data_IF_623093581525
#
_entry.id   IF_623093581525
#
_cell.length_a   1.000
_cell.length_b   1.000
_cell.length_c   1.000
_cell.angle_alpha   90.00
_cell.angle_beta   90.00
_cell.angle_gamma   90.00
#
_symmetry.space_group_name_H-M   'P 1'
#
loop_
_entity.id
_entity.type
_entity.pdbx_description
1 polymer ?
#
# COMPACT_ATOMS: atom_id res chain seq x y z
N UNK A 1 28.23 -49.70 -44.92
CA UNK A 1 28.75 -48.43 -45.61
C UNK A 1 28.69 -47.53 -44.65
N UNK A 2 30.21 -46.86 -44.18
CA UNK A 2 30.70 -45.36 -44.44
C UNK A 2 30.17 -44.17 -43.41
N UNK A 3 31.10 -43.92 -42.21
CA UNK A 3 31.04 -42.26 -42.12
C UNK A 3 30.46 -41.43 -41.58
N UNK A 4 29.97 -40.79 -40.74
CA UNK A 4 31.37 -39.83 -40.12
C UNK A 4 31.44 -39.51 -38.23
N UNK A 5 32.88 -39.78 -38.12
CA UNK A 5 33.62 -39.25 -36.87
C UNK A 5 33.38 -37.24 -37.19
N UNK A 6 32.54 -36.81 -35.73
CA UNK A 6 33.49 -36.06 -35.16
C UNK A 6 34.17 -35.50 -34.03
N UNK A 7 35.04 -35.86 -33.73
CA UNK A 7 36.12 -35.72 -32.34
C UNK A 7 36.60 -33.90 -32.72
N UNK A 8 35.86 -33.18 -31.52
CA UNK A 8 36.46 -31.90 -31.39
C UNK A 8 36.91 -31.75 -29.76
N UNK A 9 38.23 -31.71 -29.70
CA UNK A 9 38.77 -31.39 -28.39
C UNK A 9 39.61 -30.04 -28.25
N UNK A 10 39.75 -29.43 -27.03
CA UNK A 10 40.34 -28.29 -25.89
C UNK A 10 39.30 -26.98 -26.38
N UNK A 11 39.49 -26.23 -25.48
CA UNK A 11 40.76 -26.04 -24.49
C UNK A 11 40.28 -26.23 -22.82
N UNK A 12 40.83 -26.09 -22.08
CA UNK A 12 40.81 -25.53 -20.65
C UNK A 12 41.48 -23.65 -20.51
N UNK A 13 40.39 -22.98 -20.53
CA UNK A 13 41.20 -21.65 -20.13
C UNK A 13 40.92 -21.62 -18.51
N UNK A 14 42.39 -21.88 -17.92
CA UNK A 14 42.56 -21.40 -16.64
C UNK A 14 42.99 -20.14 -16.58
N UNK A 15 41.87 -19.25 -16.36
CA UNK A 15 42.58 -17.83 -15.81
C UNK A 15 42.62 -17.53 -14.40
N UNK A 16 43.85 -17.54 -14.28
CA UNK A 16 44.51 -17.04 -12.92
C UNK A 16 44.41 -15.97 -12.64
N UNK A 17 43.32 -15.35 -12.05
CA UNK A 17 42.97 -14.00 -11.70
C UNK A 17 43.73 -13.01 -10.33
N UNK A 18 44.69 -12.77 -10.22
CA UNK A 18 45.58 -12.70 -9.06
C UNK A 18 44.77 -11.94 -8.34
N UNK A 19 45.19 -12.23 -6.44
CA UNK A 19 44.37 -11.37 -5.48
C UNK A 19 45.38 -10.28 -5.77
N UNK A 20 45.21 -9.09 -5.66
CA UNK A 20 45.61 -7.73 -5.45
C UNK A 20 44.47 -6.61 -5.88
N UNK A 21 43.60 -6.07 -5.43
CA UNK A 21 42.98 -5.16 -5.24
C UNK A 21 42.19 -5.05 -3.71
N UNK A 22 42.43 -3.48 -3.21
CA UNK A 22 42.33 -3.34 -1.87
C UNK A 22 40.78 -3.10 -1.94
N UNK A 23 39.56 -3.16 -1.40
CA UNK A 23 38.21 -3.44 -0.73
C UNK A 23 37.99 -1.31 -0.82
N UNK A 24 37.69 -0.65 -1.32
CA UNK A 24 37.34 0.29 -1.13
C UNK A 24 36.61 0.58 -0.89
N UNK A 25 35.61 1.41 -0.08
CA UNK A 25 34.03 1.84 0.49
C UNK A 25 33.45 1.79 -0.85
N UNK A 26 32.52 0.61 -0.63
CA UNK A 26 31.39 0.74 -1.48
C UNK A 26 30.67 2.09 -1.36
N UNK A 27 30.34 3.22 -2.32
CA UNK A 27 30.15 3.88 -2.64
C UNK A 27 28.45 3.67 -2.73
N UNK A 28 27.87 3.51 -1.55
CA UNK A 28 25.96 4.18 -2.01
C UNK A 28 25.75 4.78 -2.97
N UNK A 29 26.05 4.79 -3.91
CA UNK A 29 25.08 6.09 -4.95
C UNK A 29 23.84 5.72 -4.03
N UNK A 30 23.76 7.43 -4.11
CA UNK A 30 22.41 8.05 -3.58
C UNK A 30 21.18 6.97 -4.59
N UNK A 31 20.13 6.58 -3.97
CA UNK A 31 19.04 6.56 -4.79
C UNK A 31 18.51 7.65 -5.42
N UNK A 32 18.19 7.62 -7.07
CA UNK A 32 17.46 8.91 -7.51
C UNK A 32 16.74 8.81 -6.21
N UNK A 33 16.32 10.48 -6.32
CA UNK A 33 15.60 11.25 -5.40
C UNK A 33 13.92 10.75 -6.32
N UNK A 34 13.29 9.67 -5.52
CA UNK A 34 12.06 9.92 -5.80
C UNK A 34 11.68 10.96 -6.67
N UNK A 35 11.11 11.53 -7.48
CA UNK A 35 10.18 12.90 -8.02
C UNK A 35 8.90 12.78 -7.62
N UNK A 36 8.86 13.07 -6.54
CA UNK A 36 7.26 13.30 -5.62
C UNK A 36 6.43 14.58 -6.65
N UNK A 37 5.66 13.53 -7.23
CA UNK A 37 4.51 14.21 -7.63
C UNK A 37 3.53 15.29 -6.40
N UNK A 38 3.89 16.18 -7.21
CA UNK A 38 2.57 17.21 -5.68
C UNK A 38 0.97 16.80 -5.72
N UNK A 39 0.61 16.64 -4.64
CA UNK A 39 -0.90 16.56 -4.83
C UNK A 39 -1.66 17.56 -5.34
N UNK A 40 -2.48 16.89 -5.93
CA UNK A 40 -3.63 18.16 -6.84
C UNK A 40 -4.20 19.13 -5.48
N UNK A 41 -4.52 19.88 -5.88
CA UNK A 41 -4.82 21.61 -5.23
C UNK A 41 -6.32 21.26 -4.48
N UNK A 42 -6.78 19.91 -5.15
CA UNK A 42 -8.58 19.61 -4.78
C UNK A 42 -8.06 18.98 -3.74
N UNK A 43 -6.96 18.67 -3.21
CA UNK A 43 -6.80 17.51 -1.77
C UNK A 43 -6.00 18.83 -0.87
N UNK A 44 -6.29 19.50 -0.80
CA UNK A 44 -5.51 20.88 0.25
C UNK A 44 -3.95 20.85 0.54
N UNK A 45 -3.37 20.28 -0.38
CA UNK A 45 -1.83 20.00 -0.38
C UNK A 45 -1.87 18.52 0.51
N UNK A 46 -3.03 17.82 0.51
CA UNK A 46 -2.47 16.70 1.91
C UNK A 46 -2.34 15.37 0.27
N UNK A 47 -0.69 15.00 0.78
CA UNK A 47 -0.29 13.77 -0.06
C UNK A 47 -0.59 11.96 0.58
N UNK A 48 -1.09 12.07 -0.50
CA UNK A 48 -1.45 10.47 0.86
C UNK A 48 -0.44 9.10 0.52
N UNK A 49 0.45 9.52 -0.12
CA UNK A 49 1.93 8.76 0.42
C UNK A 49 2.38 9.31 1.65
N UNK A 50 2.23 9.95 1.77
CA UNK A 50 2.97 10.70 3.37
C UNK A 50 1.81 10.03 4.79
N UNK A 51 0.66 9.43 4.13
CA UNK A 51 -0.25 9.14 5.07
C UNK A 51 -0.12 8.08 5.78
N UNK A 52 0.67 7.27 5.63
CA UNK A 52 1.17 5.66 6.26
C UNK A 52 2.43 5.76 6.72
N UNK A 53 2.42 5.82 7.86
CA UNK A 53 3.61 5.99 8.75
C UNK A 53 4.83 4.61 8.60
N UNK A 54 6.15 4.73 8.20
CA UNK A 54 7.10 3.74 7.44
C UNK A 54 6.99 2.62 8.74
N UNK A 55 6.43 2.22 10.18
CA UNK A 55 6.32 1.36 10.88
C UNK A 55 5.31 0.67 10.35
N UNK A 56 4.41 1.59 10.32
CA UNK A 56 2.95 0.76 9.87
C UNK A 56 2.68 0.26 8.51
N UNK A 57 3.26 0.59 7.59
CA UNK A 57 3.53 0.21 6.45
C UNK A 57 4.42 -1.19 6.14
N UNK A 58 5.44 -1.23 7.25
CA UNK A 58 6.51 -2.43 7.15
C UNK A 58 5.31 -3.17 8.07
N UNK A 59 4.52 -2.78 9.07
CA UNK A 59 3.53 -4.14 9.93
C UNK A 59 2.98 -4.79 8.97
N UNK A 60 1.82 -3.93 7.88
CA UNK A 60 1.05 -3.86 7.28
C UNK A 60 1.64 -5.43 5.59
N UNK A 61 2.41 -4.75 5.11
CA UNK A 61 3.35 -5.30 4.27
C UNK A 61 4.43 -6.75 4.23
N UNK A 62 5.28 -6.76 5.42
CA UNK A 62 5.88 -7.30 6.05
C UNK A 62 7.00 -7.09 5.43
N UNK A 63 7.44 -6.02 4.91
CA UNK A 63 8.31 -5.35 3.78
C UNK A 63 9.34 -4.38 4.20
N UNK A 64 10.29 -4.61 5.33
CA UNK A 64 11.01 -2.93 5.27
C UNK A 64 11.35 -1.87 4.82
N UNK A 65 10.83 -1.25 4.97
CA UNK A 65 11.64 -0.05 4.24
C UNK A 65 10.25 0.36 2.56
N UNK A 66 9.05 -0.52 2.72
CA UNK A 66 8.62 -0.62 1.27
C UNK A 66 8.23 1.01 1.30
N UNK A 67 8.17 1.17 0.43
CA UNK A 67 8.20 2.62 0.17
C UNK A 67 6.58 2.85 -0.89
N UNK A 68 5.67 4.15 -1.26
CA UNK A 68 4.46 4.32 -1.59
C UNK A 68 4.55 3.89 -3.06
N UNK A 69 3.99 4.12 -3.65
CA UNK A 69 3.63 4.16 -5.47
C UNK A 69 2.84 5.18 -5.50
N UNK A 70 2.48 6.39 -6.15
CA UNK A 70 1.71 7.24 -6.33
C UNK A 70 1.01 6.88 -7.55
N UNK A 71 -0.59 6.08 -7.45
CA UNK A 71 -1.47 5.64 -8.37
C UNK A 71 -1.67 7.23 -9.05
N UNK A 72 -1.56 7.49 -10.65
CA UNK A 72 -2.54 7.98 -11.02
C UNK A 72 -4.03 6.98 -11.03
N UNK A 73 -5.01 7.33 -10.06
CA UNK A 73 -7.15 6.49 -10.51
C UNK A 73 -6.63 5.54 -11.21
N UNK A 74 -5.99 4.49 -10.27
CA UNK A 74 -6.66 3.27 -10.53
C UNK A 74 -6.45 2.30 -11.78
N UNK A 75 -5.76 2.81 -12.56
CA UNK A 75 -4.79 1.52 -13.73
C UNK A 75 -3.83 2.44 -14.46
N UNK A 76 -3.06 2.02 -14.90
CA UNK A 76 -1.76 2.59 -15.74
C UNK A 76 -2.46 3.63 -16.86
N UNK A 77 -2.53 4.90 -17.09
CA UNK A 77 -2.83 5.77 -17.48
C UNK A 77 -4.01 6.37 -17.68
N UNK A 78 -4.36 6.09 -16.17
CA UNK A 78 -6.31 6.55 -15.99
C UNK A 78 -5.94 7.59 -14.92
N UNK A 79 -5.81 9.01 -15.14
CA UNK A 79 -5.86 10.02 -14.44
C UNK A 79 -7.51 10.05 -13.91
N UNK A 80 -8.26 9.64 -12.61
CA UNK A 80 -9.50 10.48 -12.48
C UNK A 80 -9.04 11.66 -12.08
N UNK A 81 -9.64 12.58 -12.91
CA UNK A 81 -9.51 13.95 -12.62
C UNK A 81 -9.57 14.19 -10.93
N UNK A 82 -10.63 13.56 -10.15
CA UNK A 82 -11.36 13.69 -8.81
C UNK A 82 -11.07 13.25 -8.11
N UNK A 83 -9.65 12.43 -8.01
CA UNK A 83 -9.04 11.24 -7.33
C UNK A 83 -7.20 11.64 -6.94
N UNK A 84 -6.81 11.43 -5.97
CA UNK A 84 -5.48 11.16 -5.65
C UNK A 84 -5.02 10.05 -4.66
N UNK A 85 -3.88 9.07 -5.09
CA UNK A 85 -3.63 8.17 -4.28
C UNK A 85 -2.42 7.51 -4.24
N UNK A 86 -2.01 6.38 -3.12
CA UNK A 86 -1.10 6.00 -2.76
C UNK A 86 -1.37 4.32 -2.98
N UNK A 87 0.03 3.65 -2.92
CA UNK A 87 -0.29 1.79 -2.97
C UNK A 87 1.19 1.76 -2.27
N UNK A 88 1.13 0.87 -1.75
CA UNK A 88 2.75 -0.22 -1.16
C UNK A 88 2.18 -1.54 -1.89
N UNK A 89 2.98 -2.16 -2.37
CA UNK A 89 3.22 -3.22 -2.77
C UNK A 89 4.59 -4.33 -2.75
N UNK A 90 4.14 -5.59 -1.88
CA UNK A 90 4.65 -6.01 -1.53
C UNK A 90 5.05 -7.40 -2.53
N UNK A 91 5.21 -7.36 -3.45
CA UNK A 91 5.94 -8.03 -4.75
C UNK A 91 4.98 -7.38 -5.75
N UNK A 92 3.90 -8.57 -6.03
CA UNK A 92 2.81 -7.59 -7.21
C UNK A 92 1.69 -7.41 -6.42
N UNK A 93 1.24 -7.33 -5.08
CA UNK A 93 -0.05 -7.41 -4.79
C UNK A 93 0.29 -6.00 -3.55
N UNK A 94 -0.69 -5.46 -3.77
CA UNK A 94 -0.99 -4.31 -3.42
C UNK A 94 -1.26 -4.49 -1.49
N UNK A 95 -0.52 -3.99 -0.90
CA UNK A 95 -1.24 -3.99 0.51
C UNK A 95 -1.43 -3.24 1.46
N UNK A 96 -1.55 -2.26 0.72
CA UNK A 96 -2.23 -0.73 1.48
C UNK A 96 -2.17 -0.02 0.17
N UNK A 97 -3.27 0.57 0.07
CA UNK A 97 -4.30 1.70 -0.82
C UNK A 97 -4.84 2.59 0.04
N UNK A 98 -3.77 3.90 -0.18
CA UNK A 98 -4.55 5.31 0.17
C UNK A 98 -5.14 5.84 -1.00
N UNK A 99 -6.49 6.35 -0.70
CA UNK A 99 -7.02 7.02 -1.81
C UNK A 99 -8.06 8.59 -1.18
N UNK A 100 -7.92 9.48 -1.42
CA UNK A 100 -8.52 10.54 -1.51
C UNK A 100 -9.58 10.83 -2.49
N UNK A 101 -10.74 11.09 -2.39
CA UNK A 101 -12.09 11.30 -3.67
C UNK A 101 -12.07 12.60 -3.44
N UNK A 102 -12.97 13.28 -4.66
CA UNK A 102 -13.80 14.21 -4.88
C UNK A 102 -15.29 14.18 -5.15
N UNK A 103 -16.57 14.12 -3.91
CA UNK A 103 -17.31 13.13 -5.00
C UNK A 103 -18.64 14.42 -4.60
N UNK A 104 -19.39 14.58 -6.06
CA UNK A 104 -20.34 15.20 -6.17
C UNK A 104 -21.29 14.92 -4.88
N UNK A 105 -21.10 13.75 -4.15
CA UNK A 105 -22.44 13.55 -2.83
C UNK A 105 -21.34 12.76 -2.21
N UNK A 106 -21.13 13.29 -0.99
CA UNK A 106 -20.70 12.61 0.08
C UNK A 106 -21.54 11.52 0.66
N UNK A 107 -21.54 10.43 0.56
CA UNK A 107 -22.69 9.10 0.97
C UNK A 107 -22.68 9.75 2.89
N UNK A 108 -23.96 9.46 2.61
CA UNK A 108 -24.34 9.35 4.70
C UNK A 108 -23.86 8.03 4.98
N UNK A 109 -23.04 8.39 6.22
CA UNK A 109 -22.74 6.96 6.81
C UNK A 109 -23.30 6.99 8.16
N UNK A 110 -23.98 5.86 7.78
CA UNK A 110 -24.76 5.85 8.72
C UNK A 110 -23.96 5.23 10.14
N UNK A 111 -24.78 5.22 11.33
CA UNK A 111 -24.32 4.79 12.63
C UNK A 111 -23.17 3.15 12.35
N UNK A 112 -21.81 3.27 12.35
CA UNK A 112 -21.29 1.81 12.37
C UNK A 112 -21.75 1.07 13.00
N UNK A 113 -21.70 -0.23 12.41
CA UNK A 113 -21.93 -1.62 13.48
C UNK A 113 -20.39 -2.14 13.54
N UNK A 114 -19.88 -1.95 13.05
CA UNK A 114 -18.27 -2.45 12.94
C UNK A 114 -17.47 -1.99 14.42
N UNK A 115 -17.26 -2.22 15.49
CA UNK A 115 -16.24 -1.74 16.21
C UNK A 115 -15.20 -0.61 16.17
N UNK A 116 -14.60 -1.34 15.02
CA UNK A 116 -13.33 -0.27 14.62
C UNK A 116 -13.77 0.97 13.90
N UNK A 117 -15.15 1.18 13.51
CA UNK A 117 -15.44 2.42 13.03
C UNK A 117 -16.29 2.79 13.84
N UNK A 118 -16.93 2.43 14.99
CA UNK A 118 -17.50 2.87 16.24
C UNK A 118 -15.89 3.32 17.05
N UNK A 119 -14.81 3.30 16.97
CA UNK A 119 -13.71 3.19 17.25
C UNK A 119 -12.82 4.94 17.05
N UNK A 120 -12.86 4.45 16.12
CA UNK A 120 -12.19 5.93 15.11
C UNK A 120 -12.93 6.85 14.73
N UNK A 121 -14.43 6.65 15.16
CA UNK A 121 -15.65 7.88 15.05
C UNK A 121 -15.65 8.04 16.81
N UNK A 122 -15.55 7.54 17.74
CA UNK A 122 -15.29 8.22 18.75
C UNK A 122 -13.77 8.78 19.04
N UNK A 123 -12.64 8.50 18.27
CA UNK A 123 -11.64 9.23 18.41
C UNK A 123 -11.10 10.36 17.29
N UNK A 124 -11.98 10.73 16.17
CA UNK A 124 -11.97 11.25 15.66
C UNK A 124 -13.54 12.68 15.17
N UNK A 125 -14.54 12.37 16.06
CA UNK A 125 -15.91 13.10 16.00
C UNK A 125 -16.13 12.70 15.25
N UNK A 126 -16.26 11.79 13.74
CA UNK A 126 -16.73 11.80 12.27
C UNK A 126 -16.98 10.64 12.25
N UNK A 127 -18.27 10.48 11.53
CA UNK A 127 -18.73 9.18 10.85
C UNK A 127 -17.28 8.40 9.70
N UNK A 128 -17.58 7.11 9.98
CA UNK A 128 -16.74 5.70 8.97
C UNK A 128 -16.90 4.90 9.04
N UNK A 129 -16.96 4.66 7.70
CA UNK A 129 -17.86 3.73 7.12
C UNK A 129 -16.69 2.42 6.55
N UNK A 130 -17.45 0.82 7.34
CA UNK A 130 -16.41 0.17 7.01
C UNK A 130 -16.99 -0.99 5.77
N UNK A 131 -16.13 -0.80 4.45
CA UNK A 131 -16.33 -2.06 3.65
C UNK A 131 -15.67 -3.07 3.57
N UNK A 132 -16.50 -4.45 4.21
CA UNK A 132 -15.79 -5.80 4.38
C UNK A 132 -16.11 -6.79 2.92
N UNK A 133 -14.86 -7.34 2.99
CA UNK A 133 -14.99 -8.65 1.45
C UNK A 133 -16.96 -9.06 1.81
N UNK A 134 -17.32 -9.26 0.84
CA UNK A 134 -18.15 -10.17 0.77
C UNK A 134 -18.13 -11.75 1.66
N UNK A 135 -19.48 -12.37 2.14
CA UNK A 135 -19.50 -13.66 2.57
C UNK A 135 -18.55 -14.30 1.32
N UNK A 136 -17.50 -15.58 1.61
CA UNK A 136 -17.03 -15.82 0.40
C UNK A 136 -16.10 -15.67 -0.97
N UNK A 137 -15.81 -14.15 -0.51
CA UNK A 137 -14.74 -13.52 -1.64
C UNK A 137 -13.04 -14.17 -1.02
N UNK A 138 -12.33 -14.66 -1.79
CA UNK A 138 -11.22 -14.88 -1.34
C UNK A 138 -10.47 -14.15 -0.75
N UNK A 139 -9.95 -12.72 -1.03
CA UNK A 139 -9.61 -11.40 -0.81
C UNK A 139 -10.26 -10.86 0.55
N UNK A 140 -9.16 -10.63 2.15
CA UNK A 140 -9.71 -10.44 2.43
C UNK A 140 -9.07 -9.03 3.05
N UNK A 141 -10.00 -7.87 2.53
CA UNK A 141 -9.50 -6.84 2.91
C UNK A 141 -10.47 -5.83 4.06
N UNK A 142 -9.41 -5.02 4.60
CA UNK A 142 -9.94 -3.91 5.32
C UNK A 142 -10.47 -2.51 4.48
N UNK A 143 -11.74 -2.08 3.86
CA UNK A 143 -11.73 -1.12 3.40
C UNK A 143 -12.62 -0.13 4.14
N UNK A 144 -12.20 1.03 4.53
CA UNK A 144 -12.90 2.10 5.58
C UNK A 144 -12.77 3.49 4.37
N UNK A 145 -13.66 4.22 4.91
CA UNK A 145 -13.79 5.69 4.12
C UNK A 145 -14.64 6.58 5.12
N UNK A 146 -13.95 7.32 5.26
CA UNK A 146 -14.16 8.70 6.32
C UNK A 146 -14.46 10.33 5.11
N UNK A 147 -15.31 10.67 5.62
CA UNK A 147 -15.30 12.55 4.99
C UNK A 147 -14.39 13.05 4.96
N UNK A 148 -13.73 14.15 4.65
CA UNK A 148 -12.53 14.39 4.74
C UNK A 148 -12.70 16.41 5.03
N UNK A 149 -13.16 16.75 4.36
CA UNK A 149 -13.45 18.15 4.03
C UNK A 149 -14.23 18.39 2.69
N UNK A 150 -15.88 19.16 3.37
CA UNK A 150 -16.46 19.49 2.34
C UNK A 150 -17.21 17.84 1.51
N UNK A 151 -16.95 18.18 -0.24
CA UNK A 151 -17.28 16.98 -0.97
C UNK A 151 -16.22 15.47 -0.94
N UNK A 152 -15.64 15.98 -0.30
CA UNK A 152 -13.96 15.02 -0.20
C UNK A 152 -14.59 14.01 1.10
N UNK A 153 -13.23 12.48 0.41
CA UNK A 153 -13.71 11.42 1.17
C UNK A 153 -11.86 10.73 1.28
N UNK A 154 -11.68 10.14 2.31
CA UNK A 154 -10.31 9.32 2.65
C UNK A 154 -10.69 8.06 2.60
N UNK A 155 -10.43 7.07 1.78
CA UNK A 155 -10.72 5.71 1.95
C UNK A 155 -9.37 4.93 2.15
N UNK A 156 -8.84 4.30 2.65
CA UNK A 156 -7.80 3.34 3.09
C UNK A 156 -8.09 1.82 2.92
N UNK A 157 -7.34 1.32 2.20
CA UNK A 157 -7.65 -0.23 2.21
C UNK A 157 -6.86 -0.83 2.47
N UNK A 158 -6.76 -2.03 3.35
CA UNK A 158 -5.47 -2.71 4.01
C UNK A 158 -5.84 -4.35 3.12
N UNK A 159 -5.08 -4.97 2.95
CA UNK A 159 -4.82 -6.33 2.30
C UNK A 159 -3.86 -7.02 3.42
N UNK A 160 -4.24 -8.05 4.20
CA UNK A 160 -3.42 -8.96 4.97
C UNK A 160 -2.85 -9.86 4.22
N UNK A 161 -1.59 -10.29 4.36
CA UNK A 161 -0.85 -11.44 3.86
C UNK A 161 -0.91 -12.35 3.94
N UNK A 162 -1.65 -13.25 5.07
CA UNK A 162 -2.67 -14.17 4.91
C UNK A 162 -3.97 -13.88 5.57
N UNK A 163 -5.53 -14.73 4.78
CA UNK A 163 -6.15 -15.24 5.55
C UNK A 163 -5.96 -14.96 6.95
N UNK A 164 -6.79 -14.17 7.63
CA UNK A 164 -7.10 -14.75 9.11
C UNK A 164 -8.48 -15.81 9.98
N UNK A 165 -7.85 -16.02 10.89
CA UNK A 165 -8.98 -16.97 11.36
C UNK A 165 -10.25 -16.78 10.73
N UNK A 166 -11.54 -18.12 10.74
CA UNK A 166 -12.79 -18.51 10.45
C UNK A 166 -13.62 -18.71 11.28
N UNK A 167 -14.78 -18.53 11.42
CA UNK A 167 -15.61 -17.82 10.97
C UNK A 167 -15.12 -16.11 11.34
N UNK A 168 -15.18 -15.30 10.49
CA UNK A 168 -14.85 -13.85 10.11
C UNK A 168 -16.49 -13.36 11.42
N UNK A 169 -15.78 -12.64 12.10
CA UNK A 169 -16.68 -11.88 13.25
C UNK A 169 -16.59 -10.58 13.31
N UNK A 170 -17.48 -9.95 13.83
CA UNK A 170 -17.79 -8.06 14.06
C UNK A 170 -16.30 -7.67 15.07
N UNK A 171 -15.60 -8.37 16.19
CA UNK A 171 -14.85 -8.59 16.56
C UNK A 171 -13.38 -8.78 16.12
N UNK A 172 -13.48 -9.59 15.42
CA UNK A 172 -12.34 -10.15 14.59
C UNK A 172 -12.50 -10.46 13.24
N UNK A 173 -12.47 -9.36 12.21
CA UNK A 173 -12.33 -9.03 10.82
C UNK A 173 -11.09 -8.46 10.69
N UNK A 174 -11.05 -8.45 9.12
CA UNK A 174 -9.47 -7.67 9.04
C UNK A 174 -9.20 -6.25 9.52
N UNK A 175 -10.82 -5.17 9.43
CA UNK A 175 -10.23 -3.89 9.93
C UNK A 175 -10.01 -4.12 11.48
N UNK A 176 -10.78 -5.11 12.50
CA UNK A 176 -10.51 -4.87 14.10
C UNK A 176 -9.05 -5.61 13.84
N UNK A 177 -8.47 -6.21 12.92
CA UNK A 177 -7.01 -6.93 13.55
C UNK A 177 -5.89 -5.76 12.96
N UNK A 178 -6.67 -4.76 11.99
CA UNK A 178 -5.68 -3.55 11.83
C UNK A 178 -6.30 -2.38 12.42
N UNK A 179 -7.01 -2.51 13.51
CA UNK A 179 -7.51 -0.92 14.46
C UNK A 179 -6.19 0.05 14.51
N UNK A 180 -5.23 -0.45 15.26
CA UNK A 180 -3.96 0.51 15.85
C UNK A 180 -3.64 0.99 14.34
N UNK A 181 -3.26 0.36 13.46
CA UNK A 181 -2.60 0.68 12.00
C UNK A 181 -3.29 1.53 11.52
N UNK A 182 -5.04 1.51 11.92
CA UNK A 182 -6.27 2.64 10.83
C UNK A 182 -6.43 3.73 11.66
N UNK A 183 -5.87 3.36 12.93
CA UNK A 183 -5.68 4.55 14.01
C UNK A 183 -4.54 5.57 13.72
N UNK A 184 -3.73 4.81 13.13
CA UNK A 184 -2.28 5.57 12.85
C UNK A 184 -2.42 6.73 11.46
N UNK A 185 -3.28 5.42 10.22
CA UNK A 185 -3.03 5.98 9.49
C UNK A 185 -4.55 7.40 9.50
N UNK A 186 -5.50 7.14 10.19
CA UNK A 186 -6.04 8.60 10.18
C UNK A 186 -5.92 9.04 10.81
N UNK A 187 -5.05 9.31 11.82
CA UNK A 187 -4.70 10.29 12.87
C UNK A 187 -3.51 11.24 11.87
N UNK A 188 -3.23 10.91 10.88
CA UNK A 188 -2.32 11.47 10.11
C UNK A 188 -2.78 12.26 9.57
N UNK A 189 -4.12 11.90 9.13
CA UNK A 189 -5.16 13.19 8.07
C UNK A 189 -5.37 14.49 9.06
N UNK A 190 -5.02 15.58 8.49
CA UNK A 190 -5.57 16.79 8.89
C UNK A 190 -6.97 17.55 9.02
N UNK A 191 -7.93 16.90 10.09
CA UNK A 191 -9.34 16.86 10.14
C UNK A 191 -9.39 18.41 10.29
N UNK A 192 -10.21 18.87 9.38
CA UNK A 192 -11.27 19.99 9.25
C UNK A 192 -12.36 20.41 10.20
#
# INVERSE_FOLDING_TARGET
>A
MLRKAFIAAAAALTAAIALGGTAGPATTAPLPARTQVPAPPAFEGLDPCSLVPQGVADQITGVPGIQPIRQPGLAPGEHLDNSDGCSWLAGDVERIGVMFWVRQRVEEFPHPDDPTARRLMQQFGRPFQVFLPHPGEHAEYCSITAPYSGDREVTVILRNPAPGPAPVTPTDNPCSRNADALGSIFGAVPWA
#
